data_IF_613516338238
#
_entry.id   IF_613516338238
#
_cell.length_a   1.000
_cell.length_b   1.000
_cell.length_c   1.000
_cell.angle_alpha   90.00
_cell.angle_beta   90.00
_cell.angle_gamma   90.00
#
_symmetry.space_group_name_H-M   'P 1'
#
loop_
_entity.id
_entity.type
_entity.pdbx_description
1 polymer ?
#
# COMPACT_ATOMS: atom_id res chain seq x y z
N UNK A 1 -35.03 0.86 -26.76
CA UNK A 1 -35.67 -0.10 -25.82
C UNK A 1 -34.68 -1.12 -25.93
N UNK A 2 -33.68 -1.08 -25.14
CA UNK A 2 -33.88 -1.14 -23.61
C UNK A 2 -32.06 -0.86 -23.56
N UNK A 3 -31.91 0.34 -22.47
CA UNK A 3 -30.13 0.35 -22.65
C UNK A 3 -29.22 -0.94 -21.78
N UNK A 4 -29.01 -1.60 -21.93
CA UNK A 4 -28.08 -2.55 -21.27
C UNK A 4 -27.31 -1.85 -20.91
N UNK A 5 -27.46 -1.05 -19.48
CA UNK A 5 -26.63 -1.07 -18.57
C UNK A 5 -26.00 -1.92 -17.78
N UNK A 6 -24.67 -2.34 -18.25
CA UNK A 6 -24.21 -3.67 -17.63
C UNK A 6 -23.83 -3.76 -16.37
N UNK A 7 -24.75 -4.70 -15.61
CA UNK A 7 -24.96 -4.68 -14.14
C UNK A 7 -23.33 -5.37 -13.53
N UNK A 8 -22.63 -4.42 -12.94
CA UNK A 8 -21.52 -4.98 -13.08
C UNK A 8 -22.04 -5.10 -11.26
N UNK A 9 -21.51 -6.15 -10.65
CA UNK A 9 -21.80 -6.11 -9.20
C UNK A 9 -20.94 -5.07 -8.62
N UNK A 10 -21.43 -4.74 -7.61
CA UNK A 10 -20.53 -3.55 -6.33
C UNK A 10 -18.96 -4.41 -6.66
N UNK A 11 -17.90 -3.49 -6.69
CA UNK A 11 -16.57 -3.76 -6.30
C UNK A 11 -16.52 -4.19 -4.56
N UNK A 12 -16.05 -5.41 -4.88
CA UNK A 12 -15.69 -5.66 -3.28
C UNK A 12 -14.93 -5.02 -2.14
N UNK A 13 -15.08 -5.05 -0.94
CA UNK A 13 -14.39 -4.10 -0.58
C UNK A 13 -12.97 -3.72 -0.90
N UNK A 14 -12.06 -4.99 -1.04
CA UNK A 14 -10.58 -5.05 -1.44
C UNK A 14 -10.43 -4.35 -2.89
N UNK A 15 -11.35 -4.64 -3.84
CA UNK A 15 -10.95 -3.90 -5.36
C UNK A 15 -11.39 -2.43 -4.93
N UNK A 16 -12.31 -2.24 -4.67
CA UNK A 16 -12.39 -0.88 -4.16
C UNK A 16 -11.25 -0.33 -3.12
N UNK A 17 -10.84 -1.10 -2.48
CA UNK A 17 -9.57 0.04 -1.82
C UNK A 17 -8.44 -0.07 -2.41
N UNK A 18 -8.38 -1.00 -3.63
CA UNK A 18 -7.37 -1.25 -4.67
C UNK A 18 -7.39 0.04 -5.44
N UNK A 19 -8.73 0.23 -6.13
CA UNK A 19 -8.63 1.20 -6.97
C UNK A 19 -8.51 2.59 -6.16
N UNK A 20 -8.83 3.34 -4.90
CA UNK A 20 -8.39 4.29 -4.38
C UNK A 20 -7.11 4.39 -4.32
N UNK A 21 -6.27 3.38 -3.74
CA UNK A 21 -4.62 3.43 -3.51
C UNK A 21 -4.51 3.89 -5.06
N UNK A 22 -4.62 2.87 -6.09
CA UNK A 22 -4.21 3.27 -7.09
C UNK A 22 -3.71 4.69 -7.89
N UNK A 23 -5.28 5.18 -7.46
CA UNK A 23 -5.30 6.52 -7.68
C UNK A 23 -4.52 7.64 -6.85
N UNK A 24 -4.82 7.23 -5.78
CA UNK A 24 -4.18 7.99 -4.23
C UNK A 24 -2.48 8.06 -3.94
N UNK A 25 -2.49 6.66 -4.65
CA UNK A 25 -1.08 6.31 -3.50
C UNK A 25 -1.27 5.55 -2.21
N UNK A 26 -2.46 5.88 -2.07
CA UNK A 26 -2.24 5.22 -0.27
C UNK A 26 -4.37 5.33 -0.45
N UNK A 27 -4.55 4.78 1.15
CA UNK A 27 -6.14 4.54 1.32
C UNK A 27 -6.51 6.11 1.91
N UNK A 28 -6.61 7.51 1.03
CA UNK A 28 -6.95 8.51 1.45
C UNK A 28 -8.07 8.34 2.14
N UNK A 29 -8.13 8.87 3.53
CA UNK A 29 -9.27 8.89 4.29
C UNK A 29 -10.76 9.42 3.78
N UNK A 30 -10.72 10.69 3.01
CA UNK A 30 -11.77 11.58 2.42
C UNK A 30 -12.36 10.00 1.25
N UNK A 31 -11.55 9.59 0.52
CA UNK A 31 -11.85 9.01 -0.72
C UNK A 31 -12.49 7.54 -0.24
N UNK A 32 -12.12 7.08 0.76
CA UNK A 32 -12.69 6.23 1.42
C UNK A 32 -14.37 6.14 2.22
N UNK A 33 -14.16 7.18 2.81
CA UNK A 33 -15.41 7.66 3.48
C UNK A 33 -16.41 7.97 2.81
N UNK A 34 -16.21 8.54 1.51
CA UNK A 34 -17.17 8.86 0.32
C UNK A 34 -17.72 7.80 -0.24
N UNK A 35 -16.65 6.48 -0.55
CA UNK A 35 -16.68 5.51 -0.98
C UNK A 35 -18.06 4.62 -0.15
N UNK A 36 -17.72 4.46 1.18
CA UNK A 36 -17.94 3.72 2.28
C UNK A 36 -19.67 4.76 1.95
N UNK A 37 -19.87 5.64 2.21
CA UNK A 37 -20.99 6.50 2.52
C UNK A 37 -21.90 5.97 0.79
N UNK A 38 -21.49 6.05 0.08
CA UNK A 38 -22.18 5.38 -1.50
C UNK A 38 -22.29 4.19 -1.24
N UNK A 39 -21.54 3.31 -0.79
CA UNK A 39 -21.89 1.89 -1.10
C UNK A 39 -22.81 0.68 0.22
N UNK A 40 -22.96 1.95 1.15
CA UNK A 40 -23.56 2.03 2.60
C UNK A 40 -22.70 0.79 3.09
N UNK A 41 -21.71 0.93 2.90
CA UNK A 41 -20.50 -0.15 3.50
C UNK A 41 -19.91 0.21 4.77
N UNK A 42 -20.00 -0.58 5.86
CA UNK A 42 -19.87 -0.25 7.21
C UNK A 42 -18.49 0.00 7.33
N UNK A 43 -18.03 1.37 8.49
CA UNK A 43 -16.26 1.03 7.97
C UNK A 43 -15.78 0.16 9.02
N UNK A 44 -16.33 -0.87 10.10
CA UNK A 44 -16.01 -1.66 10.46
C UNK A 44 -15.32 -2.82 9.96
N UNK A 45 -15.87 -3.25 8.64
CA UNK A 45 -15.74 -4.01 7.16
C UNK A 45 -14.54 -3.62 6.76
N UNK A 46 -14.64 -2.37 6.39
CA UNK A 46 -13.50 -1.83 5.70
C UNK A 46 -11.92 -1.77 6.43
N UNK A 47 -12.20 -0.90 7.56
CA UNK A 47 -11.07 -1.54 8.71
C UNK A 47 -10.35 -2.97 8.85
N UNK A 48 -11.60 -3.52 8.81
CA UNK A 48 -11.15 -4.78 9.05
C UNK A 48 -10.13 -5.29 7.56
N UNK A 49 -10.50 -5.64 6.37
CA UNK A 49 -9.92 -5.34 5.20
C UNK A 49 -8.64 -5.09 5.10
N UNK A 50 -8.66 -3.57 5.54
CA UNK A 50 -7.34 -2.67 5.11
C UNK A 50 -6.32 -3.05 6.47
N UNK A 51 -6.58 -3.35 7.11
CA UNK A 51 -5.95 -4.13 8.17
C UNK A 51 -5.51 -5.56 7.95
N UNK A 52 -6.10 -6.31 7.44
CA UNK A 52 -6.01 -7.61 7.15
C UNK A 52 -4.84 -8.04 6.23
N UNK A 53 -4.91 -6.83 5.02
CA UNK A 53 -3.97 -7.29 4.09
C UNK A 53 -2.68 -5.97 4.27
N UNK A 54 -1.63 -6.49 3.94
CA UNK A 54 -0.39 -5.13 4.25
C UNK A 54 -0.12 -4.60 3.58
N UNK A 55 -0.67 -5.35 2.06
CA UNK A 55 -0.65 -4.24 0.86
C UNK A 55 -1.17 -3.04 1.22
N UNK A 56 -2.36 -2.62 1.79
CA UNK A 56 -3.22 -1.62 1.87
C UNK A 56 -1.94 -0.29 2.49
N UNK A 57 -1.57 0.69 1.92
CA UNK A 57 -1.28 1.92 2.26
C UNK A 57 -2.34 2.64 3.40
N UNK A 58 -2.42 2.85 4.75
CA UNK A 58 -2.61 3.68 5.32
C UNK A 58 -2.32 5.02 5.73
N UNK A 59 -1.42 5.08 5.00
CA UNK A 59 -0.67 6.14 5.47
C UNK A 59 -0.30 6.81 3.85
N UNK A 60 0.14 8.55 3.92
CA UNK A 60 0.53 8.45 2.25
C UNK A 60 1.88 7.92 2.64
N UNK A 61 2.67 7.32 0.63
CA UNK A 61 3.78 6.84 0.65
C UNK A 61 4.53 8.11 1.00
N UNK A 62 6.36 7.83 1.35
CA UNK A 62 7.22 8.53 0.99
C UNK A 62 7.65 8.78 -0.45
N UNK A 63 7.99 10.13 -0.83
CA UNK A 63 8.19 10.48 -2.12
C UNK A 63 9.26 9.47 -2.43
N UNK A 64 10.14 8.69 -2.15
CA UNK A 64 11.29 7.53 -2.16
C UNK A 64 11.06 6.40 -1.41
N UNK A 65 10.43 5.14 -1.64
CA UNK A 65 10.53 3.87 -0.77
C UNK A 65 11.79 3.40 -1.31
N UNK A 66 12.42 2.89 -0.63
CA UNK A 66 13.59 1.82 -0.56
C UNK A 66 13.51 0.70 0.38
N UNK A 67 13.44 -0.63 -0.38
CA UNK A 67 13.53 -1.93 0.09
C UNK A 67 14.73 -2.31 0.20
N UNK A 68 14.91 -3.23 1.20
CA UNK A 68 16.48 -3.30 1.16
C UNK A 68 16.20 -5.28 1.75
N UNK A 69 16.51 -6.44 0.64
CA UNK A 69 16.49 -7.54 1.06
C UNK A 69 17.50 -7.92 2.37
N UNK A 70 16.97 -8.22 3.40
CA UNK A 70 17.61 -8.90 4.28
C UNK A 70 17.82 -10.37 4.73
N UNK A 71 17.57 -11.37 3.50
CA UNK A 71 17.66 -12.85 3.28
C UNK A 71 19.26 -13.56 3.45
N UNK A 72 18.75 -14.74 3.40
CA UNK A 72 20.01 -14.89 3.68
C UNK A 72 21.60 -14.89 2.20
N UNK A 73 20.80 -15.05 1.21
CA UNK A 73 21.89 -14.65 -0.30
C UNK A 73 21.87 -13.01 -0.61
N UNK A 74 21.38 -12.26 0.08
CA UNK A 74 21.57 -11.23 -0.02
C UNK A 74 22.31 -10.61 1.25
N UNK A 75 22.20 -11.34 2.15
CA UNK A 75 23.01 -11.23 3.86
C UNK A 75 24.53 -11.34 3.13
N UNK A 76 24.58 -12.20 2.15
CA UNK A 76 26.24 -13.11 2.16
C UNK A 76 26.73 -12.00 1.06
N UNK A 77 25.99 -11.14 0.48
CA UNK A 77 26.60 -10.03 -0.74
C UNK A 77 26.80 -8.98 0.21
N UNK A 78 26.69 -8.73 1.66
CA UNK A 78 26.71 -7.35 2.15
C UNK A 78 25.21 -6.77 2.09
N UNK A 79 24.27 -6.79 2.36
CA UNK A 79 23.16 -6.25 2.07
C UNK A 79 22.80 -5.28 3.59
N UNK A 80 23.59 -6.19 4.73
CA UNK A 80 23.35 -5.47 6.26
C UNK A 80 24.14 -3.86 5.52
N UNK A 81 25.51 -3.81 4.80
CA UNK A 81 26.17 -2.58 4.61
C UNK A 81 25.18 -1.44 3.99
N UNK A 82 24.56 -1.98 2.75
CA UNK A 82 23.19 -1.39 1.73
C UNK A 82 22.35 -0.90 2.81
N UNK A 83 21.74 -1.95 3.69
CA UNK A 83 20.54 -1.17 4.74
C UNK A 83 21.36 0.23 5.65
N UNK A 84 22.61 0.21 6.12
CA UNK A 84 22.79 1.09 6.69
C UNK A 84 22.92 2.31 6.40
N UNK A 85 23.32 2.35 4.89
CA UNK A 85 24.02 3.57 4.17
C UNK A 85 22.36 4.47 3.70
N UNK A 86 21.51 2.98 3.26
CA UNK A 86 20.32 3.44 2.99
C UNK A 86 19.80 4.20 4.31
N UNK A 87 19.56 3.62 5.71
CA UNK A 87 19.23 4.59 6.88
C UNK A 87 20.10 5.95 7.41
N UNK A 88 21.12 5.73 6.61
CA UNK A 88 21.70 6.87 6.76
C UNK A 88 21.46 8.42 6.15
N UNK A 89 20.96 7.57 4.76
CA UNK A 89 20.42 8.72 3.73
C UNK A 89 19.17 9.49 3.98
N UNK A 90 18.16 8.29 4.44
CA UNK A 90 16.77 8.82 5.32
C UNK A 90 16.92 9.25 6.65
N UNK A 91 17.56 9.62 7.09
CA UNK A 91 17.92 10.51 8.19
C UNK A 91 18.05 11.67 7.61
N UNK A 92 19.13 11.98 6.74
CA UNK A 92 19.17 13.15 5.81
C UNK A 92 18.18 13.50 5.56
N UNK A 93 17.40 13.02 4.69
CA UNK A 93 16.15 13.32 4.08
C UNK A 93 14.49 12.81 4.68
N UNK A 94 13.92 13.35 4.82
CA UNK A 94 12.43 12.98 5.67
C UNK A 94 11.23 12.24 4.39
N UNK A 95 11.73 12.47 3.05
CA UNK A 95 11.03 12.25 1.70
C UNK A 95 11.83 10.73 1.30
N UNK A 96 12.40 10.10 1.90
CA UNK A 96 12.59 8.57 1.80
C UNK A 96 12.52 8.10 3.22
N UNK A 97 11.99 6.89 2.61
CA UNK A 97 11.37 6.19 4.07
C UNK A 97 11.81 4.43 3.65
N UNK A 98 12.91 3.52 3.91
CA UNK A 98 13.38 2.74 4.11
C UNK A 98 13.00 1.48 4.76
N UNK A 99 12.57 0.05 4.09
CA UNK A 99 12.24 -0.80 4.86
C UNK A 99 13.08 -2.30 4.04
N UNK A 100 13.38 -3.12 5.53
CA UNK A 100 14.16 -3.80 5.51
C UNK A 100 13.40 -5.06 5.00
N UNK A 101 13.37 -5.62 4.20
CA UNK A 101 12.25 -7.14 3.32
C UNK A 101 12.66 -8.66 3.54
N UNK A 102 11.88 -9.01 3.33
CA UNK A 102 12.64 -10.11 2.96
C UNK A 102 12.58 -10.37 1.54
N UNK A 103 13.06 -11.74 1.09
CA UNK A 103 13.51 -12.02 -0.72
C UNK A 103 12.97 -11.07 -1.26
N UNK A 104 13.13 -10.36 -2.46
CA UNK A 104 12.54 -9.78 -3.62
C UNK A 104 12.60 -10.88 -4.69
N UNK A 105 12.82 -11.92 -4.62
CA UNK A 105 13.04 -12.60 -6.38
C UNK A 105 13.94 -12.19 -7.41
N UNK A 106 15.03 -11.37 -7.04
CA UNK A 106 16.21 -11.08 -8.20
C UNK A 106 17.12 -12.07 -8.37
#
# INVERSE_FOLDING_TARGET
MSNETEYLPPPSVVEALRAIQEEHGWLEPAAVAAWAKRTATPMHRIHGVATFFPHFRREPPARCEVEVCRDAACWMQGAEGLAARARAAAAADPSIRVHEVSCLGR
#
